data_IF_104397116815
#
_entry.id   IF_104397116815
#
_cell.length_a   1.000
_cell.length_b   1.000
_cell.length_c   1.000
_cell.angle_alpha   90.00
_cell.angle_beta   90.00
_cell.angle_gamma   90.00
#
_symmetry.space_group_name_H-M   'P 1'
#
loop_
_entity.id
_entity.type
_entity.pdbx_description
1 polymer ?
#
# COMPACT_ATOMS: atom_id res chain seq x y z
N UNK A 1 -58.60 23.39 32.28
CA UNK A 1 -58.90 22.35 32.20
C UNK A 1 -57.72 21.26 31.64
N UNK A 2 -57.13 20.20 32.29
CA UNK A 2 -56.55 19.18 32.07
C UNK A 2 -57.15 18.21 31.62
N UNK A 3 -57.23 17.77 30.43
CA UNK A 3 -57.66 16.79 29.83
C UNK A 3 -57.31 15.95 30.29
N UNK A 4 -57.77 14.49 30.52
CA UNK A 4 -56.99 13.36 31.17
C UNK A 4 -56.39 12.90 30.03
N UNK A 5 -55.30 12.82 29.85
CA UNK A 5 -54.38 12.19 29.11
C UNK A 5 -54.77 10.83 29.26
N UNK A 6 -55.46 9.93 28.46
CA UNK A 6 -55.71 8.34 28.37
C UNK A 6 -54.22 7.64 28.19
N UNK A 7 -54.17 7.17 29.40
CA UNK A 7 -52.61 6.04 29.03
C UNK A 7 -53.04 4.94 27.81
N UNK A 8 -51.92 5.61 26.88
CA UNK A 8 -51.88 4.37 25.62
C UNK A 8 -52.05 3.05 26.09
N UNK A 9 -52.34 1.72 25.10
CA UNK A 9 -52.64 1.08 25.68
C UNK A 9 -51.78 0.21 25.76
N UNK A 10 -51.38 -1.06 25.75
CA UNK A 10 -50.10 -2.03 25.79
C UNK A 10 -49.68 -1.87 24.21
N UNK A 11 -50.87 -2.66 23.31
CA UNK A 11 -50.53 -2.44 22.01
C UNK A 11 -49.93 -0.97 21.27
N UNK A 12 -50.79 0.00 21.78
CA UNK A 12 -50.63 1.33 21.14
C UNK A 12 -48.59 1.38 21.62
N UNK A 13 -48.08 1.11 22.85
CA UNK A 13 -46.73 1.36 23.24
C UNK A 13 -45.91 0.72 22.47
N UNK A 14 -46.20 -0.81 22.10
CA UNK A 14 -45.55 -1.66 21.50
C UNK A 14 -45.42 -1.07 20.07
N UNK A 15 -46.31 -1.10 19.42
CA UNK A 15 -46.11 0.10 17.91
C UNK A 15 -45.51 1.22 17.81
N UNK A 16 -45.24 2.00 19.06
CA UNK A 16 -44.78 3.28 18.92
C UNK A 16 -43.86 2.87 18.83
N UNK A 17 -42.73 2.02 19.90
CA UNK A 17 -41.52 2.18 20.42
C UNK A 17 -41.21 1.03 18.91
N UNK A 18 -41.78 -0.05 17.62
CA UNK A 18 -41.71 -0.53 16.83
C UNK A 18 -40.93 0.59 15.73
N UNK A 19 -42.06 1.55 15.36
CA UNK A 19 -41.78 2.72 14.61
C UNK A 19 -40.49 3.41 14.70
N UNK A 20 -40.69 4.03 16.66
CA UNK A 20 -39.16 4.10 16.89
C UNK A 20 -37.59 3.60 16.38
N UNK A 21 -37.67 2.76 16.72
CA UNK A 21 -36.72 1.55 16.65
C UNK A 21 -36.75 1.35 14.54
N UNK A 22 -37.38 1.29 14.32
CA UNK A 22 -37.45 1.54 12.63
C UNK A 22 -36.95 2.57 12.39
N UNK A 23 -37.51 3.87 12.34
CA UNK A 23 -36.75 5.24 11.94
C UNK A 23 -35.19 5.10 12.45
N UNK A 24 -34.97 5.29 13.84
CA UNK A 24 -33.76 4.84 13.84
C UNK A 24 -32.72 4.15 13.34
N UNK A 25 -33.07 2.76 13.19
CA UNK A 25 -32.41 2.21 11.98
C UNK A 25 -32.12 2.57 10.43
N UNK A 26 -33.64 3.11 10.20
CA UNK A 26 -33.25 3.81 8.44
C UNK A 26 -32.21 5.31 8.72
N UNK A 27 -32.64 5.69 9.83
CA UNK A 27 -31.57 7.02 10.34
C UNK A 27 -29.78 6.41 9.94
N UNK A 28 -29.83 5.31 10.94
CA UNK A 28 -28.27 4.74 10.98
C UNK A 28 -28.05 3.62 9.18
N UNK A 29 -28.88 3.47 9.25
CA UNK A 29 -28.72 2.77 7.44
C UNK A 29 -28.35 3.88 6.45
N UNK A 30 -29.00 5.49 6.26
CA UNK A 30 -27.91 6.21 5.60
C UNK A 30 -27.21 7.02 6.32
N UNK A 31 -26.52 7.11 7.64
CA UNK A 31 -25.44 7.38 8.03
C UNK A 31 -24.23 6.54 7.40
N UNK A 32 -24.56 4.96 7.43
CA UNK A 32 -23.68 3.96 6.86
C UNK A 32 -23.44 4.06 5.22
N UNK A 33 -24.46 4.51 4.71
CA UNK A 33 -24.05 5.02 3.12
C UNK A 33 -23.01 6.00 3.05
N UNK A 34 -23.12 7.16 3.56
CA UNK A 34 -22.75 8.30 3.64
C UNK A 34 -21.21 8.44 4.22
N UNK A 35 -21.03 7.10 5.09
CA UNK A 35 -19.75 6.75 5.98
C UNK A 35 -18.94 5.93 4.70
N UNK A 36 -19.23 5.13 4.02
CA UNK A 36 -18.75 4.24 3.52
C UNK A 36 -18.47 5.30 2.14
N UNK A 37 -19.52 6.13 0.97
CA UNK A 37 -18.82 6.81 0.43
C UNK A 37 -17.61 7.75 0.65
N UNK A 38 -17.62 7.97 1.89
CA UNK A 38 -16.38 9.02 2.14
C UNK A 38 -15.56 8.20 2.32
N UNK A 39 -15.59 6.94 3.01
CA UNK A 39 -14.35 5.62 2.93
C UNK A 39 -14.03 5.23 1.56
N UNK A 40 -14.95 5.41 0.47
CA UNK A 40 -14.48 5.00 -1.24
C UNK A 40 -13.85 6.03 -1.72
N UNK A 41 -14.17 7.83 -1.39
CA UNK A 41 -13.38 8.24 -1.91
C UNK A 41 -11.84 8.92 -1.59
N UNK A 42 -11.97 8.82 -0.11
CA UNK A 42 -9.97 8.58 0.88
C UNK A 42 -9.38 7.66 0.20
N UNK A 43 -10.04 6.11 0.34
CA UNK A 43 -9.88 4.77 -0.45
C UNK A 43 -8.91 5.32 -1.62
N UNK A 44 -9.99 5.86 -2.65
CA UNK A 44 -9.29 5.90 -4.23
C UNK A 44 -8.08 7.30 -4.30
N UNK A 45 -8.08 8.22 -3.42
CA UNK A 45 -7.52 9.12 -3.16
C UNK A 45 -6.05 8.46 -2.86
N UNK A 46 -5.82 7.44 -1.84
CA UNK A 46 -4.93 6.70 -1.14
C UNK A 46 -4.23 5.57 -2.19
N UNK A 47 -5.01 5.31 -2.90
CA UNK A 47 -4.60 4.84 -3.87
C UNK A 47 -3.49 5.13 -5.39
N UNK A 48 -3.97 6.38 -5.42
CA UNK A 48 -3.86 7.66 -6.22
C UNK A 48 -1.97 7.87 -5.59
N UNK A 49 -2.21 8.16 -4.54
CA UNK A 49 -0.98 8.36 -3.61
C UNK A 49 0.18 7.39 -3.70
N UNK A 50 -0.27 6.05 -3.62
CA UNK A 50 0.73 5.27 -3.45
C UNK A 50 0.90 5.09 -4.68
N UNK A 51 0.33 5.03 -6.10
CA UNK A 51 0.93 5.00 -7.53
C UNK A 51 1.94 5.79 -8.12
N UNK A 52 1.58 7.31 -7.17
CA UNK A 52 2.60 8.23 -7.63
C UNK A 52 4.06 8.05 -6.84
N UNK A 53 3.57 7.28 -5.41
CA UNK A 53 4.76 6.96 -4.54
C UNK A 53 5.57 5.61 -5.12
N UNK A 54 5.11 4.79 -5.92
CA UNK A 54 5.74 3.56 -6.29
C UNK A 54 6.59 4.18 -7.48
N UNK A 55 5.89 5.34 -8.73
CA UNK A 55 6.89 5.73 -9.80
C UNK A 55 7.81 6.43 -9.31
N UNK A 56 8.01 7.19 -7.84
CA UNK A 56 9.00 7.90 -7.21
C UNK A 56 10.25 6.90 -6.44
N UNK A 57 9.91 5.93 -5.87
CA UNK A 57 10.67 4.83 -5.99
C UNK A 57 11.27 4.53 -7.10
N UNK A 58 10.82 4.17 -8.19
CA UNK A 58 11.37 3.36 -9.42
C UNK A 58 12.74 4.46 -9.67
N UNK A 59 11.75 5.82 -10.11
CA UNK A 59 13.30 6.79 -10.03
C UNK A 59 14.29 6.76 -9.29
N UNK A 60 14.08 6.48 -7.63
CA UNK A 60 15.23 6.59 -6.92
C UNK A 60 16.33 5.31 -7.18
N UNK A 61 15.42 4.09 -7.49
CA UNK A 61 15.92 3.15 -7.35
C UNK A 61 17.15 3.53 -8.25
N UNK A 62 16.40 3.75 -9.72
CA UNK A 62 17.30 3.86 -11.06
C UNK A 62 19.05 4.44 -10.49
N UNK A 63 18.04 5.68 -10.21
CA UNK A 63 19.57 7.10 -9.86
C UNK A 63 20.37 5.85 -8.95
N UNK A 64 20.11 5.28 -8.09
CA UNK A 64 20.76 4.56 -7.27
C UNK A 64 21.80 3.52 -7.90
N UNK A 65 21.41 3.08 -8.96
CA UNK A 65 21.99 2.03 -10.28
C UNK A 65 22.97 3.02 -10.74
N UNK A 66 21.91 3.96 -11.26
CA UNK A 66 23.31 5.19 -11.68
C UNK A 66 24.52 5.42 -10.70
N UNK A 67 24.48 6.33 -10.25
CA UNK A 67 25.53 6.53 -8.83
C UNK A 67 26.48 5.30 -8.59
N UNK A 68 25.58 4.04 -8.61
CA UNK A 68 26.64 3.14 -8.31
C UNK A 68 27.42 2.30 -9.67
N UNK A 69 27.08 2.48 -11.10
CA UNK A 69 27.93 2.48 -11.83
C UNK A 69 28.72 3.97 -12.41
N UNK A 70 28.31 5.33 -11.80
CA UNK A 70 29.46 6.39 -11.68
C UNK A 70 30.63 6.39 -11.11
N UNK A 71 29.99 5.45 -9.25
CA UNK A 71 31.70 5.17 -8.55
C UNK A 71 32.05 4.33 -9.06
N UNK A 72 31.99 3.18 -9.78
CA UNK A 72 32.61 2.14 -10.75
C UNK A 72 33.59 3.07 -11.55
N UNK A 73 33.29 4.09 -12.44
CA UNK A 73 34.14 4.65 -13.06
C UNK A 73 35.04 5.76 -12.39
N UNK A 74 35.08 6.57 -11.56
CA UNK A 74 35.46 7.19 -10.40
C UNK A 74 36.59 6.52 -10.24
N UNK A 75 36.21 5.07 -9.18
CA UNK A 75 36.96 4.36 -8.78
C UNK A 75 38.62 3.61 -10.49
N UNK A 76 37.75 3.71 -11.36
CA UNK A 76 38.86 3.52 -12.43
C UNK A 76 39.53 4.32 -12.55
N UNK A 77 39.16 5.48 -12.45
CA UNK A 77 40.09 6.93 -12.95
C UNK A 77 40.80 7.11 -11.85
N UNK A 78 40.04 7.28 -10.75
CA UNK A 78 41.25 6.94 -9.60
C UNK A 78 42.52 6.28 -9.40
N UNK A 79 42.01 5.18 -9.67
CA UNK A 79 43.62 3.83 -9.87
C UNK A 79 44.43 4.36 -11.08
N UNK A 80 43.96 4.84 -11.85
CA UNK A 80 44.70 5.11 -13.19
C UNK A 80 45.27 6.28 -12.87
N UNK A 81 44.66 7.55 -12.26
CA UNK A 81 45.43 8.48 -12.16
C UNK A 81 46.82 8.24 -11.11
N UNK A 82 46.51 7.33 -10.31
CA UNK A 82 47.28 6.16 -9.36
C UNK A 82 48.37 6.00 -9.67
N UNK A 83 48.27 5.35 -11.16
CA UNK A 83 49.59 4.76 -11.69
C UNK A 83 49.97 5.71 -12.64
N UNK A 84 49.39 7.09 -12.77
CA UNK A 84 50.39 7.98 -13.76
C UNK A 84 51.20 8.90 -13.04
N UNK A 85 51.20 8.99 -11.55
CA UNK A 85 52.03 9.67 -10.92
C UNK A 85 53.30 8.77 -10.82
N UNK A 86 54.54 8.89 -11.59
CA UNK A 86 55.78 8.00 -11.35
C UNK A 86 56.41 7.07 -11.58
N UNK A 87 56.83 6.95 -12.53
CA UNK A 87 58.18 6.13 -12.65
C UNK A 87 58.54 4.50 -12.46
N UNK A 88 56.76 3.62 -12.60
CA UNK A 88 57.18 2.64 -13.09
C UNK A 88 56.36 1.48 -13.18
N UNK A 89 55.55 0.76 -14.36
CA UNK A 89 55.20 0.07 -14.97
C UNK A 89 55.70 -1.22 -13.79
N UNK A 90 55.06 -1.44 -12.80
CA UNK A 90 55.11 -2.86 -12.35
C UNK A 90 54.06 -3.60 -13.04
N UNK A 91 54.57 -4.68 -13.74
CA UNK A 91 53.21 -5.92 -14.42
C UNK A 91 53.07 -6.67 -12.93
N UNK A 92 52.08 -7.00 -12.56
CA UNK A 92 51.83 -7.79 -11.61
C UNK A 92 51.15 -7.46 -10.37
N UNK A 93 49.61 -7.48 -10.51
CA UNK A 93 49.20 -7.95 -9.44
C UNK A 93 47.13 -7.64 -9.84
N UNK A 94 47.04 -8.39 -10.90
CA UNK A 94 45.30 -8.80 -10.93
C UNK A 94 44.93 -9.56 -9.84
N UNK A 95 44.57 -8.56 -8.98
CA UNK A 95 43.51 -8.93 -8.20
C UNK A 95 42.19 -8.53 -8.87
N UNK A 96 41.34 -9.82 -9.38
CA UNK A 96 39.91 -9.66 -9.66
C UNK A 96 39.20 -9.40 -8.33
N UNK A 97 38.40 -8.45 -8.14
CA UNK A 97 38.00 -7.88 -7.46
C UNK A 97 36.34 -8.52 -8.03
N UNK A 98 35.96 -9.55 -6.81
CA UNK A 98 34.63 -9.68 -6.76
C UNK A 98 33.83 -9.03 -6.82
N UNK A 99 33.13 -8.98 -7.60
CA UNK A 99 31.97 -7.82 -7.23
C UNK A 99 31.02 -8.01 -6.50
N UNK A 100 30.79 -7.67 -4.98
CA UNK A 100 29.92 -8.11 -3.66
C UNK A 100 28.65 -8.09 -4.46
N UNK A 101 28.69 -6.69 -5.10
CA UNK A 101 27.85 -6.02 -5.53
C UNK A 101 26.50 -7.01 -5.93
N UNK A 102 27.05 -7.54 -7.08
CA UNK A 102 26.23 -8.38 -8.15
C UNK A 102 26.05 -9.78 -7.09
N UNK A 103 26.66 -10.20 -6.49
CA UNK A 103 26.36 -11.96 -5.16
C UNK A 103 25.07 -11.39 -4.49
N UNK A 104 25.24 -10.37 -3.74
CA UNK A 104 23.95 -9.75 -3.26
C UNK A 104 22.49 -9.82 -3.53
N UNK A 105 22.79 -9.28 -4.91
CA UNK A 105 21.72 -8.98 -5.63
C UNK A 105 20.59 -10.74 -6.01
N UNK A 106 22.31 -11.21 -6.25
CA UNK A 106 21.32 -12.64 -7.03
C UNK A 106 20.97 -13.92 -6.21
N UNK A 107 21.35 -13.67 -4.74
CA UNK A 107 20.69 -14.55 -3.58
C UNK A 107 19.38 -13.95 -3.88
N UNK A 108 18.70 -12.50 -3.66
CA UNK A 108 17.24 -12.47 -3.38
C UNK A 108 16.69 -12.58 -5.01
N UNK A 109 17.29 -12.28 -5.76
CA UNK A 109 16.54 -12.73 -7.30
C UNK A 109 16.34 -13.97 -7.60
N UNK A 110 16.84 -15.41 -6.63
CA UNK A 110 16.45 -16.59 -6.74
C UNK A 110 15.30 -16.75 -5.30
N UNK A 111 14.95 -15.80 -5.16
CA UNK A 111 13.66 -15.58 -4.12
C UNK A 111 12.58 -14.72 -4.31
N UNK A 112 12.64 -14.65 -5.83
CA UNK A 112 11.16 -13.65 -6.03
C UNK A 112 10.74 -13.59 -7.63
N UNK A 113 11.03 -15.53 -8.00
CA UNK A 113 10.33 -16.14 -9.13
C UNK A 113 8.74 -16.99 -8.92
N UNK A 114 8.17 -16.05 -9.21
CA UNK A 114 6.96 -16.14 -9.76
C UNK A 114 5.55 -17.24 -9.30
N UNK A 115 4.74 -16.36 -9.01
CA UNK A 115 3.29 -16.90 -8.90
C UNK A 115 3.18 -16.17 -6.96
N UNK A 116 2.74 -15.16 -6.97
CA UNK A 116 1.63 -14.87 -5.89
C UNK A 116 0.59 -15.27 -5.81
N UNK A 117 0.01 -15.42 -4.50
CA UNK A 117 -1.11 -16.03 -5.06
C UNK A 117 -1.95 -15.71 -5.66
N UNK A 118 -2.27 -16.05 -6.30
CA UNK A 118 -3.68 -15.81 -6.81
C UNK A 118 -4.99 -16.58 -6.39
N UNK A 119 -5.65 -15.85 -4.73
CA UNK A 119 -6.47 -15.83 -4.24
C UNK A 119 -7.70 -16.07 -4.86
N UNK A 120 -7.95 -17.22 -5.82
CA UNK A 120 -9.27 -17.17 -6.21
C UNK A 120 -10.40 -17.33 -5.32
N UNK A 121 -10.73 -16.11 -4.85
CA UNK A 121 -11.79 -15.75 -3.68
C UNK A 121 -13.09 -16.44 -4.57
N UNK A 122 -13.60 -17.85 -3.96
CA UNK A 122 -14.85 -18.51 -4.44
C UNK A 122 -15.25 -17.49 -4.15
N UNK A 123 -16.27 -17.59 -5.53
CA UNK A 123 -17.62 -16.19 -5.41
C UNK A 123 -18.61 -17.08 -5.23
N UNK A 124 -18.81 -17.78 -4.03
CA UNK A 124 -19.76 -18.43 -3.87
C UNK A 124 -20.36 -18.67 -2.28
N UNK A 125 -20.28 -17.63 -1.96
CA UNK A 125 -21.08 -17.81 -0.72
C UNK A 125 -22.06 -16.84 -0.66
N UNK A 126 -23.21 -17.42 -0.78
CA UNK A 126 -24.47 -16.54 -1.29
C UNK A 126 -24.65 -15.42 -0.19
N UNK A 127 -25.29 -13.74 -0.76
CA UNK A 127 -25.35 -13.00 0.14
C UNK A 127 -26.84 -13.83 0.43
N UNK A 128 -27.22 -13.48 1.86
CA UNK A 128 -28.49 -13.84 2.39
C UNK A 128 -29.57 -13.49 0.96
N UNK A 129 -30.35 -14.91 1.06
CA UNK A 129 -31.09 -14.59 -0.09
C UNK A 129 -32.37 -14.12 0.04
N UNK A 130 -32.63 -13.57 1.01
CA UNK A 130 -33.84 -12.84 1.65
C UNK A 130 -32.49 -11.88 2.07
N UNK A 131 -33.61 -10.45 1.85
CA UNK A 131 -33.21 -9.29 2.20
C UNK A 131 -32.28 -8.94 3.98
N UNK A 132 -31.61 -8.19 3.74
CA UNK A 132 -30.64 -7.76 5.27
C UNK A 132 -31.64 -7.37 6.07
N UNK A 133 -33.07 -6.99 6.07
CA UNK A 133 -33.72 -6.93 7.14
C UNK A 133 -34.73 -8.04 7.60
N UNK A 134 -35.16 -8.53 7.94
CA UNK A 134 -36.50 -9.13 8.40
C UNK A 134 -37.89 -7.70 8.56
N UNK A 135 -38.86 -8.21 7.80
CA UNK A 135 -39.96 -7.42 7.15
C UNK A 135 -40.95 -7.57 8.51
N UNK A 136 -41.43 -6.83 9.31
CA UNK A 136 -42.07 -6.61 10.04
C UNK A 136 -43.57 -6.00 9.71
N UNK A 137 -43.64 -4.63 9.50
CA UNK A 137 -44.52 -3.68 9.12
C UNK A 137 -44.74 -3.85 7.52
N UNK A 138 -43.49 -4.29 7.08
CA UNK A 138 -43.70 -4.08 5.18
C UNK A 138 -43.64 -2.97 4.62
N UNK A 139 -43.53 -1.88 5.30
CA UNK A 139 -43.66 -1.03 5.18
C UNK A 139 -42.24 0.09 4.38
N UNK A 140 -42.38 1.13 3.56
CA UNK A 140 -41.74 1.70 2.57
C UNK A 140 -40.22 1.89 3.14
N UNK A 141 -40.55 2.14 4.66
CA UNK A 141 -39.39 2.34 5.27
C UNK A 141 -38.68 1.36 5.42
N UNK A 142 -38.80 0.10 5.77
CA UNK A 142 -38.24 -1.14 5.55
C UNK A 142 -37.53 -1.57 4.12
N UNK A 143 -38.69 -1.14 3.20
CA UNK A 143 -38.06 -1.13 1.88
C UNK A 143 -37.02 -0.61 1.67
N UNK A 144 -36.58 0.81 1.81
CA UNK A 144 -35.54 2.11 1.74
C UNK A 144 -34.50 1.61 2.34
N UNK A 145 -34.82 0.86 3.86
CA UNK A 145 -33.85 0.35 4.76
C UNK A 145 -33.00 -1.06 4.45
N UNK A 146 -33.39 -1.98 3.59
CA UNK A 146 -33.25 -2.61 2.77
C UNK A 146 -32.11 -2.69 1.49
N UNK A 147 -32.99 -2.12 0.95
CA UNK A 147 -32.13 -0.91 -0.43
C UNK A 147 -30.79 -0.65 0.14
N UNK A 148 -30.75 0.46 1.19
CA UNK A 148 -29.45 0.94 1.92
C UNK A 148 -28.42 -0.02 2.47
N UNK A 149 -28.84 -0.82 3.11
CA UNK A 149 -27.88 -2.43 3.28
C UNK A 149 -27.30 -2.80 2.75
N UNK A 150 -28.51 -3.42 1.21
CA UNK A 150 -27.69 -3.87 -0.14
C UNK A 150 -26.33 -3.28 -0.74
N UNK A 151 -26.66 -1.73 -0.64
CA UNK A 151 -25.78 -0.85 -1.42
C UNK A 151 -24.74 -0.75 -0.83
N UNK A 152 -24.74 -0.41 0.88
CA UNK A 152 -23.59 -0.45 1.79
C UNK A 152 -23.01 -2.21 1.53
N UNK A 153 -23.57 -2.84 1.57
CA UNK A 153 -22.67 -4.62 1.59
C UNK A 153 -21.86 -4.26 0.01
N UNK A 154 -22.62 -3.51 -0.79
CA UNK A 154 -21.98 -3.40 -1.96
C UNK A 154 -20.18 -2.50 -2.31
N UNK A 155 -20.63 -1.43 -1.24
CA UNK A 155 -19.67 -0.37 -1.01
C UNK A 155 -18.68 -1.05 -0.25
N UNK A 156 -19.23 -1.91 1.09
CA UNK A 156 -18.03 -2.37 1.58
C UNK A 156 -17.01 -3.63 1.06
N UNK A 157 -17.93 -3.86 -0.11
CA UNK A 157 -17.11 -4.93 -0.91
C UNK A 157 -16.39 -4.63 -1.56
N UNK A 158 -16.60 -3.19 -2.23
CA UNK A 158 -15.25 -2.41 -3.27
C UNK A 158 -14.25 -1.79 -1.91
N UNK A 159 -14.89 -1.18 -0.84
CA UNK A 159 -13.45 -1.22 -0.09
C UNK A 159 -12.54 -1.86 0.38
N UNK A 160 -13.21 -3.46 0.33
CA UNK A 160 -12.11 -4.73 0.55
C UNK A 160 -11.44 -4.83 -0.44
N UNK A 161 -11.68 -4.67 -1.28
CA UNK A 161 -10.69 -4.94 -3.19
C UNK A 161 -9.58 -4.09 -2.99
N UNK A 162 -10.02 -2.29 -2.30
CA UNK A 162 -8.70 -1.11 -2.25
C UNK A 162 -8.44 -1.50 -1.07
N UNK A 163 -8.77 -1.90 -0.43
CA UNK A 163 -7.44 -2.43 1.23
C UNK A 163 -6.69 -3.26 0.56
N UNK A 164 -7.27 -4.79 -0.37
CA UNK A 164 -6.20 -5.94 -0.69
C UNK A 164 -4.98 -5.14 -1.76
N UNK A 165 -5.41 -4.04 -2.80
CA UNK A 165 -4.88 -3.67 -3.79
C UNK A 165 -3.60 -2.44 -3.11
N UNK A 166 -4.23 -1.82 -1.99
CA UNK A 166 -3.55 -0.73 -1.52
C UNK A 166 -2.32 -1.71 -0.49
N UNK A 167 -2.70 -2.95 0.13
CA UNK A 167 -1.64 -3.81 1.10
C UNK A 167 -0.88 -4.70 -0.06
N UNK A 168 -1.33 -4.54 -1.10
CA UNK A 168 -0.50 -5.57 -1.69
C UNK A 168 1.06 -4.52 -2.53
N UNK A 169 0.34 -3.16 -2.75
CA UNK A 169 0.98 -2.20 -3.14
C UNK A 169 2.53 -1.66 -2.15
N UNK A 170 1.87 -1.44 -0.92
CA UNK A 170 2.51 -1.25 0.20
C UNK A 170 3.58 -2.36 0.10
N UNK A 171 3.27 -3.50 0.31
CA UNK A 171 4.42 -4.61 0.67
C UNK A 171 5.28 -4.67 -0.82
N UNK A 172 4.82 -4.32 -1.74
CA UNK A 172 6.14 -4.66 -2.92
C UNK A 172 7.03 -3.22 -3.07
N UNK A 173 7.01 -2.36 -2.58
CA UNK A 173 7.05 -0.62 -2.09
C UNK A 173 8.49 -0.89 -0.88
N UNK A 174 7.49 -1.53 0.11
CA UNK A 174 8.89 -1.80 1.32
C UNK A 174 9.70 -2.54 0.63
N UNK A 175 9.30 -4.00 -0.12
CA UNK A 175 10.43 -4.45 -0.84
C UNK A 175 11.71 -3.59 -1.49
N UNK A 176 10.93 -2.72 -2.23
CA UNK A 176 11.55 -1.76 -3.13
C UNK A 176 12.74 -1.03 -2.43
N UNK A 177 12.40 -0.31 -0.98
CA UNK A 177 12.74 0.20 -0.21
C UNK A 177 14.11 -0.26 0.53
N UNK A 178 14.11 -1.81 0.75
CA UNK A 178 14.91 -2.69 1.61
C UNK A 178 15.99 -2.52 0.41
N UNK A 179 15.73 -2.70 -0.80
CA UNK A 179 16.81 -3.23 -1.74
C UNK A 179 17.86 -1.82 -2.01
N UNK A 180 16.81 -0.25 -2.61
CA UNK A 180 17.24 0.82 -2.73
C UNK A 180 18.16 1.16 -1.15
N UNK A 181 17.84 1.58 -0.02
CA UNK A 181 18.59 1.10 1.27
C UNK A 181 19.64 0.42 1.02
N UNK A 182 19.96 -0.57 0.75
CA UNK A 182 21.52 -1.26 0.24
C UNK A 182 22.42 -1.17 -0.46
N UNK A 183 21.40 -0.63 -2.03
CA UNK A 183 21.98 0.20 -2.92
C UNK A 183 22.91 1.77 -2.20
N UNK A 184 21.97 2.22 -1.14
CA UNK A 184 22.43 3.44 -1.06
C UNK A 184 23.70 3.39 0.06
N UNK A 185 23.55 2.08 0.96
CA UNK A 185 24.91 2.44 2.20
C UNK A 185 25.88 2.43 1.28
N UNK A 186 25.68 1.27 0.04
CA UNK A 186 27.05 1.03 -0.55
C UNK A 186 27.50 1.84 -0.97
N UNK A 187 27.06 2.64 -2.00
CA UNK A 187 27.22 4.08 -2.66
C UNK A 187 27.58 4.62 -1.54
N UNK A 188 27.31 4.90 -0.80
CA UNK A 188 27.97 6.02 0.49
C UNK A 188 29.41 5.39 0.71
N UNK A 189 29.46 4.61 1.46
CA UNK A 189 30.46 4.13 1.21
C UNK A 189 31.68 4.31 0.17
N UNK A 190 31.33 4.18 -1.14
CA UNK A 190 32.11 3.99 -2.19
C UNK A 190 33.07 5.51 -2.33
N UNK A 191 31.81 6.37 -2.25
CA UNK A 191 32.01 7.51 -2.62
C UNK A 191 32.64 8.05 -1.38
N UNK A 192 32.48 7.78 -0.19
CA UNK A 192 33.55 7.92 0.64
C UNK A 192 35.17 7.30 0.26
N UNK A 193 34.87 6.37 0.03
CA UNK A 193 36.45 5.53 -0.12
C UNK A 193 37.45 6.47 -1.45
N UNK A 194 36.55 6.97 -2.36
CA UNK A 194 36.73 7.29 -3.52
C UNK A 194 37.49 8.68 -3.20
N UNK A 195 35.97 9.49 -2.40
CA UNK A 195 36.63 10.94 -1.97
C UNK A 195 38.07 11.19 -1.20
N UNK A 196 37.98 9.83 -0.25
CA UNK A 196 39.75 9.95 0.89
C UNK A 196 41.03 9.79 -0.53
N UNK A 197 40.64 8.77 -1.41
CA UNK A 197 41.98 8.90 -2.32
C UNK A 197 41.94 9.56 -3.22
N UNK A 198 40.89 10.54 -3.78
CA UNK A 198 41.33 12.18 -4.76
C UNK A 198 41.83 12.81 -3.48
N UNK A 199 41.55 12.79 -2.26
CA UNK A 199 42.24 13.29 -1.55
C UNK A 199 43.68 13.63 -0.81
N UNK A 200 44.10 11.81 -1.10
CA UNK A 200 45.54 12.03 -1.06
C UNK A 200 46.15 12.31 -2.39
N UNK A 201 45.42 12.09 -3.50
CA UNK A 201 46.44 11.84 -4.94
C UNK A 201 46.83 13.74 -5.00
N UNK A 202 45.87 14.46 -4.19
CA UNK A 202 45.99 15.77 -4.61
C UNK A 202 46.96 16.29 -3.09
N UNK A 203 47.12 15.83 -2.74
CA UNK A 203 48.93 15.84 -1.85
C UNK A 203 50.25 15.11 -2.13
#
# INVERSE_FOLDING_TARGET
>A
MDDPQVPMTELEQIRFKMNQTTDESLEASRRMMALCEEAKEAGISTLVMLDDQGEQLDRINEGMDQINQDMKDAEKNLDDLNKCCGLCVLPWKKVKKKDDYTKQLKDEDMRGGGDGPRIIVDQNGMGPTGGYITRITNDAREDEMDNNLQEVSGMIGNLRNMAIDMGSEINQQNAQVERIQIKARSNAERIKKANEQASKLLK
#
